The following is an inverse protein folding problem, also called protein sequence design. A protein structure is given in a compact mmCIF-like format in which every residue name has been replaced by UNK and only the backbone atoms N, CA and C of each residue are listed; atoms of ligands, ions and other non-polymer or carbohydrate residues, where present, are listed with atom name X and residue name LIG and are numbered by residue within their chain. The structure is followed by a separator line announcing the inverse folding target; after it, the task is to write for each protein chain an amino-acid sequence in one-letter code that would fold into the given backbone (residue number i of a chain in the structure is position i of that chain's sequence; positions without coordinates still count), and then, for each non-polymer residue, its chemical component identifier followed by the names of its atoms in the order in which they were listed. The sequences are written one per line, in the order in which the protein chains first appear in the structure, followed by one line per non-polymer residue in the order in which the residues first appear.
data_IF_972100901276
#
_entry.id   IF_972100901276
#
_cell.length_a   1.000
_cell.length_b   1.000
_cell.length_c   1.000
_cell.angle_alpha   90.00
_cell.angle_beta   90.00
_cell.angle_gamma   90.00
#
_symmetry.space_group_name_H-M   'P 1'
#
loop_
_entity.id
_entity.type
_entity.pdbx_description
1 polymer ?
#
# COMPACT_ATOMS: atom_id res chain seq x y z
N UNK A 1 49.32 0.17 38.47
CA UNK A 1 47.75 0.74 38.54
C UNK A 1 48.01 1.45 37.26
N UNK A 2 47.49 1.30 35.96
CA UNK A 2 48.28 1.93 34.52
C UNK A 2 47.07 1.22 33.66
N UNK A 3 47.28 -0.13 32.86
CA UNK A 3 46.44 -1.09 32.29
C UNK A 3 44.82 -1.18 32.33
N UNK A 4 44.70 -1.81 33.78
CA UNK A 4 43.13 -1.74 33.81
C UNK A 4 41.94 -0.70 33.32
N UNK A 5 42.61 0.34 33.47
CA UNK A 5 42.03 2.15 33.14
C UNK A 5 41.54 2.26 31.49
N UNK A 6 42.77 2.14 30.72
CA UNK A 6 42.68 2.13 29.31
C UNK A 6 41.37 1.16 28.57
N UNK A 7 41.25 0.21 29.09
CA UNK A 7 40.18 -1.10 28.78
C UNK A 7 39.22 -0.68 28.79
N UNK A 8 38.76 -0.18 30.05
CA UNK A 8 37.64 0.38 30.55
C UNK A 8 37.10 1.76 29.44
N UNK A 9 37.90 2.69 29.16
CA UNK A 9 37.87 3.70 28.18
C UNK A 9 37.44 3.07 27.10
N UNK A 10 38.14 2.30 26.49
CA UNK A 10 38.02 1.62 25.12
C UNK A 10 36.94 0.65 25.08
N UNK A 11 36.36 0.31 25.96
CA UNK A 11 34.86 -0.74 25.90
C UNK A 11 34.00 0.39 25.72
N UNK A 12 34.22 1.34 26.85
CA UNK A 12 32.40 2.12 27.03
C UNK A 12 32.78 3.13 25.27
N UNK A 13 33.83 3.61 24.59
CA UNK A 13 33.74 4.08 23.72
C UNK A 13 33.11 3.14 22.58
N UNK A 14 33.56 1.96 22.21
CA UNK A 14 32.70 0.50 21.42
C UNK A 14 31.56 0.85 21.85
N UNK A 15 31.19 0.71 23.20
CA UNK A 15 30.07 0.33 23.56
C UNK A 15 28.90 1.39 23.02
N UNK A 16 29.47 2.82 22.61
CA UNK A 16 28.25 4.11 23.10
C UNK A 16 28.69 4.13 21.05
N UNK A 17 29.49 3.65 20.01
CA UNK A 17 29.48 3.59 19.04
C UNK A 17 28.62 2.61 18.68
N UNK A 18 28.16 1.13 19.23
CA UNK A 18 27.11 0.67 18.60
C UNK A 18 25.86 0.91 18.78
N UNK A 19 25.84 1.61 20.27
CA UNK A 19 24.67 2.59 20.42
C UNK A 19 23.84 3.23 18.92
N UNK A 20 24.64 4.12 18.92
CA UNK A 20 25.13 4.94 18.13
C UNK A 20 24.17 5.06 16.72
N UNK A 21 25.89 3.75 16.63
CA UNK A 21 24.93 3.00 14.53
C UNK A 21 23.60 2.41 14.80
N UNK A 22 23.45 1.73 15.98
CA UNK A 22 21.96 0.85 15.60
C UNK A 22 21.09 1.78 15.77
N UNK A 23 21.01 3.40 16.59
CA UNK A 23 20.11 4.00 16.75
C UNK A 23 20.27 4.44 15.16
N UNK A 24 20.73 5.05 14.30
CA UNK A 24 21.13 5.16 12.76
C UNK A 24 20.35 4.66 12.26
N UNK A 25 21.06 3.37 12.45
CA UNK A 25 20.17 2.00 11.50
C UNK A 25 18.59 1.99 11.33
N UNK A 26 18.25 1.91 12.26
CA UNK A 26 16.58 2.44 12.99
C UNK A 26 16.16 3.83 12.45
N UNK A 27 16.77 4.77 13.28
CA UNK A 27 16.04 5.99 12.22
C UNK A 27 16.40 6.24 10.48
N UNK A 28 17.12 5.39 10.09
CA UNK A 28 17.54 5.09 8.73
C UNK A 28 16.19 4.42 8.25
N UNK A 29 15.88 3.50 8.67
CA UNK A 29 14.59 2.53 8.14
C UNK A 29 13.44 3.01 8.29
N UNK A 30 13.26 3.67 9.54
CA UNK A 30 11.98 4.70 9.81
C UNK A 30 12.03 5.74 8.74
N UNK A 31 13.05 6.19 8.19
CA UNK A 31 12.81 7.39 7.83
C UNK A 31 12.42 6.84 6.64
N UNK A 32 13.41 5.26 5.91
CA UNK A 32 12.82 5.27 4.91
C UNK A 32 11.47 4.61 4.78
N UNK A 33 10.14 4.14 5.97
CA UNK A 33 9.46 3.55 5.32
C UNK A 33 8.44 5.20 5.47
N UNK A 34 8.75 5.81 6.54
CA UNK A 34 7.84 7.01 5.92
C UNK A 34 8.16 7.97 4.82
N UNK A 35 9.52 7.61 3.86
CA UNK A 35 9.42 8.50 2.82
C UNK A 35 8.90 7.60 1.81
N UNK A 36 8.39 6.08 1.69
CA UNK A 36 8.03 5.12 0.93
C UNK A 36 6.47 5.33 1.54
N UNK A 37 6.01 5.49 2.24
CA UNK A 37 4.74 6.03 2.88
C UNK A 37 3.93 7.25 2.62
N UNK A 38 4.95 8.53 1.84
CA UNK A 38 5.01 9.63 1.59
C UNK A 38 4.09 9.61 -0.05
N UNK A 39 4.98 8.79 -0.52
CA UNK A 39 4.10 8.93 -1.97
C UNK A 39 2.38 8.60 -2.60
N UNK A 40 2.13 9.54 -2.47
CA UNK A 40 0.74 9.54 -3.03
C UNK A 40 0.74 9.48 -4.37
N UNK A 41 0.04 8.24 -4.60
CA UNK A 41 -0.04 7.99 -6.22
C UNK A 41 -1.34 8.64 -6.34
N UNK A 42 -0.82 9.63 -7.40
CA UNK A 42 -2.71 9.98 -8.20
C UNK A 42 -2.71 9.29 -9.99
N UNK A 43 -3.77 8.48 -9.79
CA UNK A 43 -4.44 8.15 -10.58
C UNK A 43 -5.29 9.00 -11.86
N UNK A 44 -4.97 9.23 -13.30
CA UNK A 44 -5.71 9.70 -14.18
C UNK A 44 -6.02 8.59 -14.96
N UNK A 45 -7.63 8.67 -14.75
CA UNK A 45 -8.22 7.51 -15.89
C UNK A 45 -9.12 8.59 -17.09
N UNK A 46 -8.66 8.10 -17.87
CA UNK A 46 -9.74 8.40 -19.24
C UNK A 46 -10.30 7.21 -19.74
N UNK A 47 -11.64 7.55 -19.09
CA UNK A 47 -12.96 6.39 -20.09
C UNK A 47 -13.39 6.69 -21.52
N UNK A 48 -13.10 5.77 -22.04
CA UNK A 48 -13.73 6.28 -23.57
C UNK A 48 -14.83 4.94 -24.00
N UNK A 49 -15.72 4.90 -24.16
CA UNK A 49 -16.40 3.60 -24.32
C UNK A 49 -16.87 3.45 -25.73
N UNK A 50 -16.82 2.06 -25.88
CA UNK A 50 -17.09 1.42 -27.44
C UNK A 50 -18.77 2.20 -27.68
N UNK A 51 -18.56 2.12 -29.03
CA UNK A 51 -20.05 2.84 -29.59
C UNK A 51 -21.56 1.89 -29.64
N UNK A 52 -20.67 0.24 -29.41
CA UNK A 52 -21.45 -0.65 -29.08
C UNK A 52 -21.37 -1.70 -27.59
N UNK A 53 -21.38 -0.87 -26.75
CA UNK A 53 -21.03 -1.19 -25.46
C UNK A 53 -22.42 -1.53 -24.74
N UNK A 54 -22.38 -2.71 -23.64
CA UNK A 54 -23.95 -2.72 -22.84
C UNK A 54 -25.29 -3.10 -23.84
N UNK A 55 -24.71 -3.58 -25.07
CA UNK A 55 -26.25 -3.87 -25.98
C UNK A 55 -27.22 -4.64 -25.22
N UNK A 56 -28.44 -4.23 -25.78
CA UNK A 56 -29.41 -5.40 -25.52
C UNK A 56 -30.26 -5.76 -26.49
N UNK A 57 -30.84 -6.86 -26.91
CA UNK A 57 -31.87 -6.82 -28.00
C UNK A 57 -32.84 -6.11 -28.44
N UNK A 58 -33.12 -5.26 -27.01
CA UNK A 58 -34.18 -4.37 -27.29
C UNK A 58 -33.65 -2.45 -27.41
N UNK A 59 -32.06 -2.88 -27.46
CA UNK A 59 -31.51 -1.85 -27.61
C UNK A 59 -30.48 -1.45 -27.90
N UNK A 60 -29.45 -0.84 -28.65
CA UNK A 60 -28.16 -1.15 -29.42
C UNK A 60 -27.15 0.27 -28.44
N UNK A 61 -27.54 1.06 -27.72
CA UNK A 61 -26.81 1.54 -27.09
C UNK A 61 -27.73 1.94 -25.39
N UNK A 62 -26.57 1.36 -23.95
CA UNK A 62 -27.36 1.44 -23.15
C UNK A 62 -25.98 1.81 -22.10
N UNK A 63 -26.82 2.92 -21.23
CA UNK A 63 -25.78 3.39 -20.25
C UNK A 63 -25.21 2.61 -19.62
N UNK A 64 -23.84 2.14 -19.13
CA UNK A 64 -23.58 1.00 -18.42
C UNK A 64 -22.57 2.17 -17.18
N UNK A 65 -22.63 1.49 -15.69
CA UNK A 65 -21.90 1.74 -14.80
C UNK A 65 -20.46 1.15 -14.73
N UNK A 66 -19.84 2.07 -14.36
CA UNK A 66 -18.07 1.67 -13.98
C UNK A 66 -18.10 1.55 -12.63
N UNK A 67 -17.32 1.12 -11.69
CA UNK A 67 -17.35 1.68 -10.83
C UNK A 67 -15.50 0.83 -10.64
N UNK A 68 -14.61 1.40 -9.65
CA UNK A 68 -13.41 1.58 -9.42
C UNK A 68 -12.40 1.37 -8.43
N UNK A 69 -12.29 0.20 -8.15
CA UNK A 69 -11.59 -0.33 -6.69
C UNK A 69 -10.35 -0.23 -6.61
N UNK A 70 -9.82 0.18 -5.44
CA UNK A 70 -8.39 0.54 -5.49
C UNK A 70 -7.99 -0.23 -4.19
N UNK A 71 -7.32 -1.15 -4.51
CA UNK A 71 -7.11 -2.47 -3.66
C UNK A 71 -5.19 -2.08 -3.20
N UNK A 72 -5.39 -2.77 -1.75
CA UNK A 72 -4.02 -3.50 -1.70
C UNK A 72 -3.55 -5.05 -2.02
N UNK A 73 -4.52 -5.66 -2.51
CA UNK A 73 -4.31 -6.79 -3.26
C UNK A 73 -5.52 -7.17 -4.36
N UNK A 74 -5.55 -8.35 -5.22
CA UNK A 74 -6.43 -8.75 -5.89
C UNK A 74 -6.80 -9.93 -5.39
N UNK A 75 -6.56 -10.54 -4.70
CA UNK A 75 -7.04 -11.77 -4.35
C UNK A 75 -8.30 -12.05 -4.09
N UNK A 76 -9.10 -11.17 -3.43
CA UNK A 76 -10.82 -11.77 -2.85
C UNK A 76 -11.05 -11.17 -4.08
N UNK A 77 -11.03 -10.00 -5.06
CA UNK A 77 -11.54 -9.43 -5.89
C UNK A 77 -11.67 -10.65 -7.37
N UNK A 78 -10.49 -10.98 -7.36
CA UNK A 78 -10.59 -12.10 -8.47
C UNK A 78 -11.46 -13.89 -7.69
N UNK A 79 -11.78 -13.46 -6.86
CA UNK A 79 -12.81 -14.67 -6.23
C UNK A 79 -14.02 -14.36 -6.03
N UNK A 80 -14.21 -13.54 -6.11
CA UNK A 80 -15.65 -12.64 -5.39
C UNK A 80 -16.57 -12.96 -6.82
N UNK A 81 -17.97 -12.48 -6.60
CA UNK A 81 -18.97 -12.87 -7.38
C UNK A 81 -19.09 -11.55 -7.36
N UNK A 82 -19.54 -11.71 -8.82
CA UNK A 82 -20.17 -9.82 -9.46
C UNK A 82 -21.31 -9.72 -8.87
N UNK A 83 -22.40 -9.89 -8.07
CA UNK A 83 -23.58 -9.48 -7.51
C UNK A 83 -22.62 -9.17 -5.82
N UNK A 84 -21.81 -9.86 -5.52
CA UNK A 84 -21.05 -9.71 -3.99
C UNK A 84 -20.43 -7.73 -4.27
N UNK A 85 -19.89 -7.58 -5.11
CA UNK A 85 -18.90 -6.68 -5.96
C UNK A 85 -20.10 -5.13 -6.15
N UNK A 86 -21.02 -5.55 -6.51
CA UNK A 86 -22.92 -4.58 -7.11
C UNK A 86 -22.63 -4.29 -5.66
N UNK A 87 -23.20 -5.14 -4.81
CA UNK A 87 -24.18 -4.96 -3.56
C UNK A 87 -23.58 -4.94 -2.40
N UNK A 88 -22.35 -5.33 -2.27
CA UNK A 88 -21.44 -5.48 -0.67
C UNK A 88 -20.04 -5.76 -1.06
N UNK A 89 -19.67 -4.81 -1.26
CA UNK A 89 -18.06 -4.80 -2.11
C UNK A 89 -17.05 -4.66 -0.48
N UNK A 90 -17.42 -3.69 0.39
CA UNK A 90 -16.88 -3.46 1.76
C UNK A 90 -16.73 -4.85 2.21
N UNK A 91 -17.83 -5.72 2.64
CA UNK A 91 -17.69 -7.15 2.67
C UNK A 91 -17.23 -8.32 1.91
N UNK A 92 -17.43 -7.97 0.23
CA UNK A 92 -16.30 -9.11 -0.23
C UNK A 92 -14.95 -8.90 -0.59
N UNK A 93 -14.51 -7.84 -0.22
CA UNK A 93 -13.02 -6.97 -0.64
C UNK A 93 -12.39 -6.84 0.92
N UNK A 94 -13.12 -6.89 2.07
CA UNK A 94 -12.89 -6.76 3.55
C UNK A 94 -11.67 -5.67 2.93
N UNK A 95 -10.29 -6.21 3.53
CA UNK A 95 -9.16 -4.86 4.35
C UNK A 95 -8.31 -5.16 3.09
N UNK A 96 -7.98 -5.96 1.97
CA UNK A 96 -7.99 -5.68 0.96
C UNK A 96 -8.47 -3.94 -0.07
N UNK A 97 -10.19 -3.74 0.31
CA UNK A 97 -10.54 -2.32 -0.35
C UNK A 97 -9.72 -0.87 0.51
N UNK A 98 -9.57 -0.46 -0.10
CA UNK A 98 -8.52 0.94 0.00
C UNK A 98 -9.69 2.08 -0.22
N UNK A 99 -10.37 1.70 -1.15
CA UNK A 99 -11.81 3.13 -1.49
C UNK A 99 -12.11 2.39 -3.08
N UNK A 100 -13.21 3.04 -2.70
CA UNK A 100 -14.40 2.55 -3.94
C UNK A 100 -14.75 3.95 -4.31
N UNK A 101 -14.33 4.18 -5.82
CA UNK A 101 -14.54 5.24 -6.56
C UNK A 101 -15.21 5.34 -7.89
#
# INVERSE_FOLDING_TARGET
MCTKFWVFTILLIGLSGYGLLQQGYEDALKAGKEAIELKHYYYNFKVLSAHLLNQTDKSPQNTFRMIIYQLRSDNRFNQAYYYDLLTDADHALAEELIKKI
#
